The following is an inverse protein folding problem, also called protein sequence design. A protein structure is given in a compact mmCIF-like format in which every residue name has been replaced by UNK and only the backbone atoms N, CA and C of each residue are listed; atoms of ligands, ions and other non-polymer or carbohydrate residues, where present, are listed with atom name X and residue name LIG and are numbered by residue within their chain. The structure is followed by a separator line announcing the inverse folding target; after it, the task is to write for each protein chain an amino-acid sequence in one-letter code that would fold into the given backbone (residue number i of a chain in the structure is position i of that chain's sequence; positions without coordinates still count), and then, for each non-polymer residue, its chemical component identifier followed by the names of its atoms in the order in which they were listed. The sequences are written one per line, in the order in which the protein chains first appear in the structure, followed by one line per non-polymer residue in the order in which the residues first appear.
data_IF_391469541830
#
_entry.id   IF_391469541830
#
_cell.length_a   1.000
_cell.length_b   1.000
_cell.length_c   1.000
_cell.angle_alpha   90.00
_cell.angle_beta   90.00
_cell.angle_gamma   90.00
#
_symmetry.space_group_name_H-M   'P 1'
#
loop_
_entity.id
_entity.type
_entity.pdbx_description
1 polymer ?
#
# COMPACT_ATOMS: atom_id res chain seq x y z
N UNK A 1 -5.20 -27.40 11.09
CA UNK A 1 -4.05 -27.20 10.06
C UNK A 1 -3.31 -26.13 11.24
N UNK A 2 -1.90 -26.44 11.02
CA UNK A 2 -0.70 -25.54 12.05
C UNK A 2 0.18 -24.63 10.82
N UNK A 3 0.27 -23.98 11.19
CA UNK A 3 2.01 -22.85 10.58
C UNK A 3 2.60 -22.48 11.46
N UNK A 4 4.18 -22.63 11.27
CA UNK A 4 5.07 -21.96 12.11
C UNK A 4 5.30 -21.13 11.36
N UNK A 5 5.77 -19.70 11.91
CA UNK A 5 6.58 -18.75 11.13
C UNK A 5 7.84 -18.30 11.97
N UNK A 6 8.86 -17.63 10.72
CA UNK A 6 9.80 -17.24 11.81
C UNK A 6 9.89 -15.63 11.17
N UNK A 7 10.21 -14.77 11.96
CA UNK A 7 10.09 -13.60 11.89
C UNK A 7 11.59 -13.15 11.75
N UNK A 8 12.44 -12.12 11.02
CA UNK A 8 14.01 -11.97 11.45
C UNK A 8 13.94 -10.48 10.40
N UNK A 9 14.74 -9.85 11.39
CA UNK A 9 15.07 -8.38 10.89
C UNK A 9 16.15 -8.26 10.18
N UNK A 10 15.75 -7.88 9.05
CA UNK A 10 17.05 -8.42 7.92
C UNK A 10 17.79 -6.63 7.69
N UNK A 11 17.08 -5.29 7.79
CA UNK A 11 17.87 -4.29 7.54
C UNK A 11 17.14 -3.24 8.54
N UNK A 12 17.74 -2.00 9.43
CA UNK A 12 17.93 -0.91 9.73
C UNK A 12 17.74 0.41 8.80
N UNK A 13 17.29 0.79 8.70
CA UNK A 13 17.29 2.47 7.99
C UNK A 13 17.38 4.15 8.63
N UNK A 14 18.21 4.37 8.92
CA UNK A 14 18.19 5.80 9.25
C UNK A 14 17.61 6.44 8.42
N UNK A 15 16.33 7.65 8.74
CA UNK A 15 15.77 8.15 7.77
C UNK A 15 16.38 10.02 7.72
N UNK A 16 17.10 9.84 8.93
CA UNK A 16 17.75 11.40 9.72
C UNK A 16 17.20 11.79 10.86
N UNK A 17 17.15 12.95 11.71
CA UNK A 17 16.89 13.65 12.65
C UNK A 17 16.00 14.25 12.21
N UNK A 18 14.72 14.02 13.33
CA UNK A 18 12.93 14.45 12.82
C UNK A 18 12.73 13.89 12.03
N UNK A 19 13.06 12.37 11.37
CA UNK A 19 12.55 11.65 9.81
C UNK A 19 12.32 10.47 10.66
N UNK A 20 12.80 10.17 11.68
CA UNK A 20 12.30 8.53 11.79
C UNK A 20 13.25 8.02 11.51
N UNK A 21 12.88 6.62 11.46
CA UNK A 21 13.45 5.17 10.99
C UNK A 21 12.83 4.10 10.27
N UNK A 22 13.30 3.40 9.51
CA UNK A 22 12.56 2.22 9.36
C UNK A 22 12.84 0.70 9.17
N UNK A 23 12.50 -0.09 9.65
CA UNK A 23 12.81 -1.43 10.06
C UNK A 23 12.25 -2.47 8.69
N UNK A 24 13.43 -3.03 8.19
CA UNK A 24 12.47 -4.38 7.22
C UNK A 24 12.69 -5.63 8.17
N UNK A 25 11.57 -6.21 7.68
CA UNK A 25 11.77 -7.74 8.17
C UNK A 25 11.43 -8.48 7.49
N UNK A 26 11.10 -10.01 7.63
CA UNK A 26 11.02 -11.28 6.19
C UNK A 26 10.26 -12.26 7.92
N UNK A 27 9.21 -12.34 7.26
CA UNK A 27 8.51 -13.49 8.21
C UNK A 27 8.59 -14.67 7.09
N UNK A 28 8.50 -15.55 7.40
CA UNK A 28 8.81 -16.80 6.38
C UNK A 28 7.55 -17.83 6.96
N UNK A 29 6.83 -18.47 6.80
CA UNK A 29 5.87 -19.14 7.09
C UNK A 29 5.98 -20.46 6.41
N UNK A 30 5.61 -21.41 7.19
CA UNK A 30 6.00 -23.06 7.24
C UNK A 30 4.46 -23.96 6.97
N UNK A 31 4.49 -25.33 6.34
CA UNK A 31 3.63 -25.66 6.62
C UNK A 31 4.03 -27.02 8.07
N UNK A 32 3.14 -27.60 8.57
CA UNK A 32 3.81 -28.71 9.77
C UNK A 32 4.85 -29.42 9.41
N UNK A 33 4.94 -29.75 8.07
CA UNK A 33 6.24 -30.81 7.70
C UNK A 33 7.45 -29.50 7.31
N UNK A 34 7.12 -28.07 7.51
CA UNK A 34 8.56 -27.61 7.78
C UNK A 34 9.30 -27.33 5.72
N UNK A 35 8.07 -27.42 4.95
CA UNK A 35 7.80 -26.79 3.43
C UNK A 35 7.39 -25.66 3.86
N UNK A 36 8.39 -24.04 3.18
CA UNK A 36 7.94 -22.77 3.27
C UNK A 36 6.99 -22.65 1.93
N UNK A 37 5.92 -22.03 2.44
CA UNK A 37 4.95 -21.57 1.90
C UNK A 37 4.74 -20.38 1.19
N UNK A 38 5.30 -19.38 1.95
CA UNK A 38 5.31 -17.73 2.16
C UNK A 38 6.52 -17.20 2.79
N UNK A 39 7.03 -16.27 1.86
CA UNK A 39 7.64 -14.96 2.26
C UNK A 39 7.05 -13.63 2.26
N UNK A 40 6.84 -12.76 3.52
CA UNK A 40 6.13 -11.82 3.68
C UNK A 40 7.44 -10.83 4.13
N UNK A 41 7.80 -9.92 3.11
CA UNK A 41 8.67 -8.83 3.25
C UNK A 41 7.59 -7.19 3.81
N UNK A 42 8.16 -6.66 5.20
CA UNK A 42 7.80 -5.45 5.58
C UNK A 42 8.44 -4.61 6.19
N UNK A 43 8.10 -2.80 5.08
CA UNK A 43 8.85 -1.97 6.15
C UNK A 43 8.14 -1.50 7.16
N UNK A 44 8.65 -1.45 8.35
CA UNK A 44 7.74 -0.72 9.60
C UNK A 44 8.72 0.88 9.40
N UNK A 45 7.91 1.75 9.08
CA UNK A 45 8.07 3.48 9.71
C UNK A 45 8.19 3.72 11.15
N UNK A 46 8.91 4.05 11.94
CA UNK A 46 9.16 4.78 13.37
C UNK A 46 9.70 6.13 13.32
N UNK A 47 8.19 6.77 13.28
CA UNK A 47 8.62 8.51 13.02
C UNK A 47 9.72 9.19 14.05
N UNK A 48 9.79 8.69 15.21
CA UNK A 48 10.72 9.33 16.17
C UNK A 48 11.77 8.68 16.98
N UNK A 49 12.27 7.70 15.93
CA UNK A 49 13.42 7.33 15.38
C UNK A 49 14.44 6.79 14.93
N UNK A 50 15.16 8.56 14.71
CA UNK A 50 16.26 8.56 13.14
C UNK A 50 17.19 9.48 13.81
N UNK A 51 18.08 9.76 13.01
CA UNK A 51 19.54 10.46 13.74
C UNK A 51 20.62 10.16 14.15
N UNK A 52 20.41 8.28 14.35
CA UNK A 52 21.56 8.08 14.75
C UNK A 52 23.22 6.88 13.92
N UNK A 53 23.02 7.75 12.71
CA UNK A 53 24.35 7.61 11.35
C UNK A 53 24.03 6.44 10.85
N UNK A 54 22.42 5.88 11.26
CA UNK A 54 22.78 4.60 9.56
C UNK A 54 22.57 5.00 8.46
N UNK A 55 22.40 3.26 8.21
CA UNK A 55 22.30 3.24 6.12
C UNK A 55 20.99 3.97 6.07
N UNK A 56 21.46 5.09 4.91
CA UNK A 56 19.91 5.57 4.45
C UNK A 56 19.16 4.79 4.00
N UNK A 57 17.76 5.28 3.89
CA UNK A 57 16.37 3.74 3.25
C UNK A 57 16.27 3.94 1.86
N UNK A 58 16.74 2.88 0.63
CA UNK A 58 16.54 3.38 -0.16
C UNK A 58 15.28 3.38 -1.14
N UNK A 59 15.78 4.82 -2.16
CA UNK A 59 14.72 5.07 -2.52
C UNK A 59 14.14 4.06 -3.14
N UNK A 60 12.51 4.04 -3.54
CA UNK A 60 11.64 3.51 -3.77
C UNK A 60 10.76 4.29 -5.21
N UNK A 61 10.30 2.83 -6.14
CA UNK A 61 9.52 3.14 -7.26
C UNK A 61 10.62 4.38 -8.33
N UNK A 62 10.17 3.88 -9.63
CA UNK A 62 10.21 4.85 -10.62
C UNK A 62 9.28 6.21 -10.54
N UNK A 63 9.61 7.46 -10.93
CA UNK A 63 9.07 8.72 -10.75
C UNK A 63 7.87 7.85 -12.02
N UNK A 64 7.01 8.98 -11.29
CA UNK A 64 5.79 9.02 -12.69
C UNK A 64 6.20 10.12 -14.11
N UNK A 65 5.65 9.24 -14.53
CA UNK A 65 6.10 10.42 -16.43
C UNK A 65 5.67 11.65 -16.13
N UNK A 66 6.44 12.79 -16.66
CA UNK A 66 6.23 14.39 -16.50
C UNK A 66 5.50 14.21 -18.23
N UNK A 67 4.23 13.60 -18.43
CA UNK A 67 3.10 13.50 -19.74
C UNK A 67 2.01 13.17 -19.16
N UNK A 68 0.79 13.40 -19.99
CA UNK A 68 -0.03 13.11 -19.70
C UNK A 68 -0.40 11.29 -19.45
N UNK A 69 -1.32 11.01 -18.54
CA UNK A 69 -1.47 8.97 -18.79
C UNK A 69 -2.26 8.95 -20.22
N UNK A 70 -1.71 7.78 -20.54
CA UNK A 70 -2.57 6.90 -21.61
C UNK A 70 -3.74 6.83 -21.25
N UNK A 71 -4.33 6.39 -20.07
CA UNK A 71 -5.42 5.96 -19.30
C UNK A 71 -5.82 6.52 -18.43
N UNK A 72 -6.85 7.45 -18.36
CA UNK A 72 -7.66 7.83 -17.26
C UNK A 72 -8.90 6.69 -16.66
N UNK A 73 -9.27 6.19 -15.70
CA UNK A 73 -10.34 5.29 -15.15
C UNK A 73 -10.86 5.79 -13.87
N UNK A 74 -12.35 6.19 -13.85
CA UNK A 74 -12.86 6.39 -13.34
C UNK A 74 -13.42 5.49 -12.07
N UNK A 75 -13.56 5.66 -10.76
CA UNK A 75 -14.16 4.79 -9.94
C UNK A 75 -14.85 5.81 -8.55
N UNK A 76 -15.27 4.63 -7.69
CA UNK A 76 -16.01 5.45 -6.77
C UNK A 76 -15.67 4.52 -5.30
N UNK A 77 -15.02 5.00 -4.11
CA UNK A 77 -14.80 4.50 -3.12
C UNK A 77 -16.28 4.31 -2.41
N UNK A 78 -16.40 3.57 -2.16
CA UNK A 78 -18.40 3.57 -1.65
C UNK A 78 -18.05 3.67 0.15
N UNK A 79 -19.36 4.76 0.38
CA UNK A 79 -19.66 4.64 1.54
C UNK A 79 -19.12 3.75 3.35
N UNK A 80 -19.11 2.51 2.91
CA UNK A 80 -19.13 1.86 4.12
C UNK A 80 -17.90 0.90 3.55
N UNK A 81 -16.66 1.16 2.81
CA UNK A 81 -15.57 0.51 2.11
C UNK A 81 -14.68 -0.15 3.27
N UNK A 82 -14.64 0.95 4.20
CA UNK A 82 -13.32 0.61 5.30
C UNK A 82 -14.29 -0.02 6.03
N UNK A 83 -15.19 0.03 6.88
CA UNK A 83 -16.41 -1.37 7.26
C UNK A 83 -16.49 -2.70 6.98
N UNK A 84 -16.49 -2.96 5.52
CA UNK A 84 -16.19 -4.08 5.14
C UNK A 84 -15.03 -4.63 4.60
N UNK A 85 -13.89 -3.68 4.38
CA UNK A 85 -12.46 -4.00 4.17
C UNK A 85 -11.91 -4.59 5.47
N UNK A 86 -12.42 -4.06 7.00
CA UNK A 86 -12.23 -3.93 8.06
C UNK A 86 -12.75 -5.76 8.21
N UNK A 87 -13.93 -6.14 8.04
CA UNK A 87 -13.85 -7.87 8.00
C UNK A 87 -13.03 -8.78 7.61
N UNK A 88 -11.88 -8.39 6.91
CA UNK A 88 -10.79 -8.79 6.19
C UNK A 88 -9.73 -9.14 7.94
N UNK A 89 -9.95 -8.32 8.53
CA UNK A 89 -9.23 -9.21 9.74
C UNK A 89 -8.43 -7.34 10.48
N UNK A 90 -8.11 -6.63 9.90
CA UNK A 90 -8.06 -5.35 10.20
C UNK A 90 -8.69 -4.82 11.98
N UNK A 91 -7.77 -4.66 12.28
CA UNK A 91 -8.73 -4.19 13.51
C UNK A 91 -8.56 -2.64 14.51
N UNK A 92 -7.67 -2.04 13.33
CA UNK A 92 -7.03 -0.75 13.55
C UNK A 92 -8.18 0.46 14.01
N UNK A 93 -8.15 0.61 15.09
CA UNK A 93 -9.91 1.98 15.30
C UNK A 93 -9.51 2.82 14.43
N UNK A 94 -8.25 3.42 13.89
CA UNK A 94 -8.27 4.55 13.20
C UNK A 94 -9.29 4.39 11.24
N UNK A 95 -9.76 3.17 11.38
CA UNK A 95 -10.58 3.34 10.25
C UNK A 95 -11.85 3.37 10.36
N UNK A 96 -11.95 3.14 11.54
CA UNK A 96 -13.99 2.71 12.20
C UNK A 96 -14.12 4.02 12.53
N UNK A 97 -13.48 4.14 13.99
CA UNK A 97 -13.90 5.29 15.12
C UNK A 97 -13.30 6.31 14.51
N UNK A 98 -14.23 7.55 15.02
CA UNK A 98 -14.13 9.34 14.45
C UNK A 98 -13.34 9.94 15.36
N UNK A 99 -13.18 9.18 16.62
CA UNK A 99 -12.55 9.60 17.62
C UNK A 99 -11.05 9.40 17.71
N UNK A 100 -10.85 8.24 17.52
CA UNK A 100 -9.49 7.93 17.62
C UNK A 100 -8.87 8.84 15.73
N UNK A 101 -9.27 8.64 15.02
CA UNK A 101 -8.93 9.39 13.67
C UNK A 101 -8.79 10.99 13.67
N UNK A 102 -9.68 11.35 14.58
CA UNK A 102 -9.38 12.77 14.74
C UNK A 102 -8.44 12.77 15.83
N UNK A 103 -8.09 12.07 16.90
CA UNK A 103 -6.91 11.74 18.33
C UNK A 103 -5.26 12.00 17.28
N UNK A 104 -5.85 11.78 16.20
CA UNK A 104 -4.47 11.38 15.13
C UNK A 104 -4.05 12.32 13.91
N UNK A 105 -5.22 13.26 14.13
CA UNK A 105 -5.00 14.32 13.25
C UNK A 105 -5.76 14.18 12.10
N UNK A 106 -6.40 13.18 12.01
CA UNK A 106 -7.18 12.84 10.62
C UNK A 106 -8.59 13.80 10.60
N UNK A 107 -9.33 13.89 9.47
CA UNK A 107 -10.67 14.37 9.14
C UNK A 107 -11.92 13.63 9.50
N UNK A 108 -11.21 12.18 9.86
CA UNK A 108 -12.17 11.21 10.26
C UNK A 108 -11.39 9.50 9.79
N UNK A 109 -12.71 8.88 10.13
CA UNK A 109 -12.14 7.40 9.26
C UNK A 109 -11.90 7.40 7.92
N UNK A 110 -10.76 6.73 7.76
CA UNK A 110 -10.29 6.75 6.63
C UNK A 110 -9.99 5.28 5.53
N UNK A 111 -9.81 5.21 4.28
CA UNK A 111 -9.91 3.87 3.94
C UNK A 111 -8.35 3.05 4.13
N UNK A 112 -8.43 1.99 4.15
CA UNK A 112 -7.13 1.58 4.47
C UNK A 112 -6.23 1.08 3.26
N UNK A 113 -5.15 1.32 3.39
CA UNK A 113 -4.40 1.83 2.07
C UNK A 113 -4.23 0.40 1.29
N UNK A 114 -4.13 -0.63 1.75
CA UNK A 114 -4.04 -1.92 1.27
C UNK A 114 -5.65 -2.39 0.46
N UNK A 115 -6.53 -1.82 0.77
CA UNK A 115 -7.97 -1.43 0.34
C UNK A 115 -7.63 -0.48 -1.00
N UNK A 116 -7.55 0.34 -1.05
CA UNK A 116 -6.89 1.31 -2.13
C UNK A 116 -6.24 0.68 -3.06
N UNK A 117 -5.07 -0.42 -2.62
CA UNK A 117 -4.06 -0.92 -3.87
C UNK A 117 -4.76 -1.99 -3.85
N UNK A 118 -5.56 -2.55 -3.56
CA UNK A 118 -6.88 -3.38 -4.24
C UNK A 118 -7.40 -2.92 -5.19
N UNK A 119 -8.17 -1.76 -5.06
CA UNK A 119 -9.16 -1.14 -6.07
C UNK A 119 -7.88 -0.86 -7.18
N UNK A 120 -6.67 -0.02 -7.44
CA UNK A 120 -5.83 -0.48 -7.86
C UNK A 120 -5.33 -1.53 -9.16
N UNK A 121 -4.88 -2.29 -8.10
CA UNK A 121 -4.77 -3.85 -8.62
C UNK A 121 -6.02 -3.84 -9.72
N UNK A 122 -7.57 -4.25 -9.32
CA UNK A 122 -8.71 -4.21 -9.62
C UNK A 122 -8.79 -3.71 -11.55
N UNK A 123 -8.58 -2.33 -11.11
CA UNK A 123 -9.02 -1.32 -12.32
C UNK A 123 -7.60 -1.58 -13.08
N UNK A 124 -6.32 -1.75 -13.01
CA UNK A 124 -4.93 -1.94 -13.76
C UNK A 124 -4.87 -3.17 -14.06
N UNK A 125 -5.37 -4.46 -13.62
CA UNK A 125 -5.88 -5.40 -14.37
C UNK A 125 -6.62 -5.70 -15.45
N UNK A 126 -7.87 -5.02 -14.89
CA UNK A 126 -9.13 -4.93 -15.86
C UNK A 126 -8.67 -4.52 -17.32
N UNK A 127 -7.78 -3.14 -16.91
CA UNK A 127 -6.99 -2.78 -18.16
C UNK A 127 -6.46 -2.86 -19.21
N UNK A 128 -4.99 -3.07 -18.55
CA UNK A 128 -4.15 -3.77 -19.19
C UNK A 128 -3.92 -5.70 -19.42
N UNK A 129 -4.57 -6.09 -18.88
CA UNK A 129 -4.49 -7.66 -18.90
C UNK A 129 -6.75 -8.03 -19.14
N UNK A 130 -6.89 -8.05 -19.55
CA UNK A 130 -8.48 -8.40 -19.54
C UNK A 130 -8.91 -9.48 -19.71
N UNK A 131 -8.94 -10.67 -19.05
CA UNK A 131 -9.54 -12.00 -18.88
C UNK A 131 -8.35 -12.25 -18.22
N UNK A 132 -7.12 -12.22 -18.06
CA UNK A 132 -5.95 -12.59 -17.77
C UNK A 132 -5.12 -11.94 -16.63
N UNK A 133 -6.00 -12.00 -15.46
CA UNK A 133 -4.90 -11.11 -14.03
C UNK A 133 -4.17 -11.96 -13.75
N UNK A 134 -3.90 -13.50 -14.17
CA UNK A 134 -2.12 -13.90 -13.83
C UNK A 134 -1.14 -13.29 -14.23
N UNK A 135 -1.08 -12.44 -15.52
CA UNK A 135 -0.28 -11.77 -15.86
C UNK A 135 0.37 -10.39 -15.09
N UNK A 136 -0.65 -10.37 -14.21
CA UNK A 136 -0.08 -9.27 -13.25
C UNK A 136 1.20 -9.83 -12.40
N UNK A 137 2.34 -10.12 -12.20
CA UNK A 137 2.97 -10.41 -11.57
C UNK A 137 4.00 -9.61 -10.31
N UNK A 138 4.35 -8.46 -10.62
CA UNK A 138 4.30 -7.90 -9.61
C UNK A 138 3.67 -5.87 -9.46
N UNK A 139 3.64 -5.70 -8.01
CA UNK A 139 3.03 -4.30 -7.99
C UNK A 139 3.02 -3.63 -7.35
N UNK A 140 3.81 -2.19 -6.97
CA UNK A 140 4.31 -1.63 -6.04
C UNK A 140 3.52 -0.04 -5.75
N UNK A 141 3.37 0.14 -4.70
CA UNK A 141 2.72 2.05 -4.38
C UNK A 141 3.50 2.20 -3.54
N UNK A 142 3.57 3.39 -3.16
CA UNK A 142 3.60 4.54 -2.48
C UNK A 142 2.22 5.41 -1.74
N UNK A 143 2.03 4.83 -0.55
CA UNK A 143 0.60 5.89 0.12
C UNK A 143 1.51 6.87 0.58
N UNK A 144 0.73 8.01 -0.46
CA UNK A 144 0.93 9.87 0.10
C UNK A 144 0.22 10.39 0.81
N UNK A 145 -1.18 10.32 0.75
CA UNK A 145 -2.19 10.84 1.43
C UNK A 145 -3.49 9.82 1.60
N UNK A 146 -4.05 10.01 2.52
CA UNK A 146 -5.43 8.99 2.65
C UNK A 146 -6.65 9.18 1.94
N UNK A 147 -7.46 8.22 1.93
CA UNK A 147 -8.31 8.31 0.92
C UNK A 147 -9.76 8.20 1.54
N UNK A 148 -10.91 8.91 1.49
CA UNK A 148 -12.19 9.01 2.89
C UNK A 148 -13.37 7.76 2.19
N UNK A 149 -13.72 6.87 2.53
CA UNK A 149 -15.23 6.34 2.26
C UNK A 149 -16.16 7.56 1.28
N UNK A 150 -17.14 7.04 0.54
CA UNK A 150 -17.78 7.68 -0.66
C UNK A 150 -16.93 8.93 -1.40
N UNK A 151 -15.78 8.66 -1.44
CA UNK A 151 -14.49 9.46 -2.88
C UNK A 151 -15.14 8.97 -3.63
N UNK A 152 -14.82 9.72 -5.02
CA UNK A 152 -15.12 9.68 -6.14
C UNK A 152 -13.41 9.41 -6.59
N UNK A 153 -13.02 8.55 -7.35
CA UNK A 153 -11.28 8.13 -7.80
C UNK A 153 -11.65 8.03 -9.08
N UNK A 154 -9.85 8.63 -9.36
CA UNK A 154 -9.67 7.85 -10.88
C UNK A 154 -8.11 6.90 -10.33
N UNK A 155 -8.14 6.37 -11.68
CA UNK A 155 -6.77 5.74 -11.82
C UNK A 155 -6.02 6.18 -13.18
N UNK A 156 -4.88 6.89 -12.76
CA UNK A 156 -4.05 7.64 -13.76
C UNK A 156 -3.40 6.25 -14.33
N UNK A 157 -2.87 5.85 -15.15
CA UNK A 157 -2.04 4.32 -16.06
C UNK A 157 -1.14 5.14 -17.13
N UNK A 158 0.02 4.93 -17.13
CA UNK A 158 1.08 5.28 -18.30
C UNK A 158 1.71 3.95 -18.72
N UNK A 159 1.42 3.72 -19.95
CA UNK A 159 2.36 2.68 -20.57
C UNK A 159 3.56 2.98 -20.80
N UNK A 160 5.10 2.03 -19.81
CA UNK A 160 6.31 2.60 -20.07
C UNK A 160 6.56 1.75 -20.98
N UNK A 161 7.76 1.17 -20.51
CA UNK A 161 8.12 -0.03 -22.08
C UNK A 161 7.61 -1.28 -21.29
N UNK A 162 8.16 -2.54 -22.27
CA UNK A 162 6.89 -3.64 -22.59
C UNK A 162 7.18 -4.43 -20.96
N UNK A 163 5.81 -4.79 -20.80
CA UNK A 163 5.48 -5.07 -19.41
C UNK A 163 5.91 -4.60 -18.39
N UNK A 164 5.53 -2.91 -18.22
CA UNK A 164 5.62 -2.24 -17.24
C UNK A 164 4.51 -1.00 -17.26
N UNK A 165 4.19 -0.22 -16.49
CA UNK A 165 3.45 0.42 -16.53
C UNK A 165 3.61 1.13 -14.43
N UNK A 166 3.60 2.97 -14.67
CA UNK A 166 3.30 3.76 -13.64
C UNK A 166 1.81 3.88 -13.63
N UNK A 167 1.43 4.10 -12.59
CA UNK A 167 -0.37 4.87 -11.50
C UNK A 167 0.00 5.64 -11.02
N UNK A 168 -0.60 6.12 -11.13
CA UNK A 168 -1.13 7.07 -9.82
C UNK A 168 -2.53 7.05 -9.94
N UNK A 169 -3.26 7.27 -7.71
CA UNK A 169 -4.41 6.87 -7.84
C UNK A 169 -5.16 7.60 -6.68
N UNK A 170 -5.99 8.58 -7.68
CA UNK A 170 -6.33 10.26 -6.76
C UNK A 170 -7.45 10.41 -6.36
N UNK A 171 -7.92 11.10 -5.28
CA UNK A 171 -9.43 11.46 -5.41
C UNK A 171 -9.62 12.53 -6.66
N UNK A 172 -10.59 12.06 -7.29
CA UNK A 172 -10.86 12.60 -8.72
C UNK A 172 -11.15 14.32 -8.41
N UNK A 173 -11.70 14.67 -6.94
CA UNK A 173 -11.92 16.18 -6.82
C UNK A 173 -10.80 17.08 -6.40
N UNK A 174 -9.82 16.02 -5.82
CA UNK A 174 -8.76 17.36 -5.01
C UNK A 174 -7.22 16.85 -5.90
N UNK A 175 -7.70 15.57 -6.50
CA UNK A 175 -6.30 15.37 -7.55
C UNK A 175 -5.37 14.31 -6.56
#
# INVERSE_FOLDING_TARGET
MCFVYRDVLTDLFDRGEGRGMAVRSQVEVFDEGGTLLCTNRCTTLFPTLGGYGGQPMPRGASPIPERDPDLVIDDHIGAAQNLLYRLTGDTNLVHVDRDVAVSRGLDGPFVHDLCAYGYVCRLATAQLFPGHPEKLTRMFAAMKTVLYPDTPVQLHLWKLEEGKAAFRFVNAQTG
#
